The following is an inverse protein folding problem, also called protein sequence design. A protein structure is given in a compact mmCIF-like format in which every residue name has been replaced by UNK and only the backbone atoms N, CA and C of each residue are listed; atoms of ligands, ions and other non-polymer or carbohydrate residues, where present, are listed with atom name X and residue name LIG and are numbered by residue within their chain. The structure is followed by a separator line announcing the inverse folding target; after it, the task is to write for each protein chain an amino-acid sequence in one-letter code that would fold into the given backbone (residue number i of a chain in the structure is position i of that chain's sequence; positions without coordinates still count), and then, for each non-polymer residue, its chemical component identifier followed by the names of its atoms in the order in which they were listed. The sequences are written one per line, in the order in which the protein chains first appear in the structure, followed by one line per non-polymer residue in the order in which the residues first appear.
data_IF_753361675807
#
_entry.id   IF_753361675807
#
_cell.length_a   1.000
_cell.length_b   1.000
_cell.length_c   1.000
_cell.angle_alpha   90.00
_cell.angle_beta   90.00
_cell.angle_gamma   90.00
#
_symmetry.space_group_name_H-M   'P 1'
#
loop_
_entity.id
_entity.type
_entity.pdbx_description
1 polymer ?
#
# COMPACT_ATOMS: atom_id res chain seq x y z
N UNK A 1 -1.43 37.54 54.74
CA UNK A 1 -1.97 37.45 53.45
C UNK A 1 -0.91 36.78 52.17
N UNK A 2 -0.59 35.54 52.06
CA UNK A 2 0.40 34.94 51.25
C UNK A 2 -0.50 34.51 49.44
N UNK A 3 -0.34 35.33 48.79
CA UNK A 3 -0.81 35.06 47.39
C UNK A 3 0.01 34.31 46.92
N UNK A 4 -0.24 33.19 46.54
CA UNK A 4 0.33 31.83 45.49
C UNK A 4 -0.70 31.75 44.67
N UNK A 5 0.05 32.21 42.94
CA UNK A 5 -0.62 32.42 42.26
C UNK A 5 -0.13 31.43 41.53
N UNK A 6 -0.97 29.92 40.99
CA UNK A 6 -0.67 28.52 40.50
C UNK A 6 -0.87 28.91 39.55
N UNK A 7 0.28 28.78 38.38
CA UNK A 7 0.19 28.79 37.00
C UNK A 7 -0.19 27.37 36.66
N UNK A 8 -1.34 26.89 36.25
CA UNK A 8 -1.37 25.54 36.20
C UNK A 8 -1.15 25.30 34.59
N UNK A 9 0.52 24.92 33.74
CA UNK A 9 1.04 25.07 32.41
C UNK A 9 0.28 23.81 32.22
N UNK A 10 -0.71 23.42 30.85
CA UNK A 10 -1.43 22.94 29.90
C UNK A 10 -0.99 22.41 28.80
N UNK A 11 -0.16 20.78 29.52
CA UNK A 11 0.78 20.83 28.55
C UNK A 11 0.09 19.98 27.25
N UNK A 12 -0.66 20.51 26.52
CA UNK A 12 -1.15 19.94 25.11
C UNK A 12 0.01 19.25 24.05
N UNK A 13 -0.57 17.98 24.02
CA UNK A 13 0.17 17.26 23.55
C UNK A 13 -0.27 17.48 21.63
N UNK A 14 0.50 17.54 21.45
CA UNK A 14 0.14 17.65 20.05
C UNK A 14 0.41 16.77 19.21
N UNK A 15 -0.41 15.97 18.53
CA UNK A 15 -0.73 15.05 18.26
C UNK A 15 -0.74 15.04 17.04
N UNK A 16 0.87 15.00 16.44
CA UNK A 16 1.65 14.93 15.06
C UNK A 16 0.57 14.28 14.09
N UNK A 17 -0.44 14.32 13.30
CA UNK A 17 -0.60 13.35 12.59
C UNK A 17 0.08 13.26 11.07
N UNK A 18 1.39 12.05 11.38
CA UNK A 18 2.01 11.89 9.97
C UNK A 18 1.20 11.80 8.77
N UNK A 19 0.84 12.83 7.80
CA UNK A 19 0.26 13.03 6.65
C UNK A 19 1.16 12.03 5.59
N UNK A 20 0.88 10.73 5.67
CA UNK A 20 1.58 9.92 4.58
C UNK A 20 0.91 10.10 3.36
N UNK A 21 2.22 11.00 2.52
CA UNK A 21 1.78 11.08 1.32
C UNK A 21 1.22 10.26 0.49
N UNK A 22 -0.31 10.16 -0.34
CA UNK A 22 -0.86 9.68 -1.12
C UNK A 22 -1.50 8.44 -0.38
N UNK A 23 -1.30 8.58 1.20
CA UNK A 23 -1.88 7.17 1.97
C UNK A 23 -3.47 7.66 1.93
N UNK A 24 -3.91 8.86 2.34
CA UNK A 24 -5.35 9.04 2.00
C UNK A 24 -6.30 8.76 1.04
N UNK A 25 -5.63 8.70 0.01
CA UNK A 25 -6.07 8.48 -1.74
C UNK A 25 -6.33 7.04 -1.79
N UNK A 26 -5.03 6.40 -1.34
CA UNK A 26 -4.70 4.55 -1.66
C UNK A 26 -6.07 3.91 -0.29
N UNK A 27 -6.34 4.55 1.00
CA UNK A 27 -6.97 4.19 1.57
C UNK A 27 -8.20 3.99 1.34
N UNK A 28 -8.82 5.21 0.50
CA UNK A 28 -10.77 5.12 0.04
C UNK A 28 -10.93 4.35 -0.92
N UNK A 29 -9.94 3.81 -1.98
CA UNK A 29 -10.01 2.73 -2.47
C UNK A 29 -9.43 1.26 -1.83
N UNK A 30 -8.74 0.90 -1.27
CA UNK A 30 -8.62 -0.04 0.05
C UNK A 30 -9.50 -0.40 1.23
N UNK A 31 -10.22 0.77 1.51
CA UNK A 31 -11.41 0.81 2.10
C UNK A 31 -12.81 0.61 1.54
N UNK A 32 -12.93 1.05 0.33
CA UNK A 32 -14.21 0.85 -0.30
C UNK A 32 -13.98 0.40 -2.24
N UNK A 33 -13.40 -0.60 -2.17
CA UNK A 33 -13.03 -1.24 -3.53
C UNK A 33 -14.21 -1.09 -4.39
N UNK A 34 -15.34 -0.80 -4.22
CA UNK A 34 -16.41 0.11 -5.01
C UNK A 34 -16.23 1.34 -5.74
N UNK A 35 -15.36 1.92 -5.00
CA UNK A 35 -15.09 3.18 -5.81
C UNK A 35 -14.20 3.41 -7.02
N UNK A 36 -13.77 2.52 -7.42
CA UNK A 36 -12.61 1.84 -8.07
C UNK A 36 -13.41 2.21 -9.72
N UNK A 37 -12.63 2.40 -10.21
CA UNK A 37 -12.87 2.34 -12.00
C UNK A 37 -13.27 1.00 -12.57
N UNK A 38 -14.65 0.68 -13.32
CA UNK A 38 -14.85 -0.83 -13.61
C UNK A 38 -13.83 -1.17 -15.01
N UNK A 39 -13.34 -2.15 -14.66
CA UNK A 39 -12.21 -2.49 -15.58
C UNK A 39 -13.10 -3.74 -16.33
N UNK A 40 -13.17 -4.05 -17.46
CA UNK A 40 -13.91 -5.11 -18.24
C UNK A 40 -13.25 -6.37 -17.96
N UNK A 41 -11.63 -6.54 -18.03
CA UNK A 41 -11.12 -7.86 -17.63
C UNK A 41 -11.61 -8.38 -15.85
N UNK A 42 -11.91 -7.39 -15.51
CA UNK A 42 -11.87 -8.19 -14.24
C UNK A 42 -13.66 -8.78 -13.80
N UNK A 43 -14.29 -8.32 -14.88
CA UNK A 43 -15.47 -9.03 -14.82
C UNK A 43 -16.67 -8.95 -13.60
N UNK A 44 -16.45 -7.54 -13.12
CA UNK A 44 -17.25 -7.16 -11.57
C UNK A 44 -16.53 -7.03 -10.64
N UNK A 45 -15.55 -8.02 -10.67
CA UNK A 45 -14.91 -8.00 -9.21
C UNK A 45 -13.91 -6.79 -8.76
N UNK A 46 -14.51 -6.17 -7.66
CA UNK A 46 -14.69 -4.93 -6.92
C UNK A 46 -13.19 -5.20 -6.05
N UNK A 47 -12.51 -6.48 -6.04
CA UNK A 47 -11.17 -6.17 -5.52
C UNK A 47 -10.13 -6.42 -6.62
N UNK A 48 -10.52 -6.61 -7.89
CA UNK A 48 -9.83 -6.40 -9.45
C UNK A 48 -9.74 -5.26 -9.45
N UNK A 49 -10.68 -4.66 -9.76
CA UNK A 49 -11.07 -2.94 -9.83
C UNK A 49 -10.14 -2.53 -9.40
N UNK A 50 -10.08 -2.53 -7.91
CA UNK A 50 -9.52 -1.78 -6.71
C UNK A 50 -7.95 -1.97 -6.67
N UNK A 51 -7.38 -3.05 -6.87
CA UNK A 51 -6.15 -3.59 -7.15
C UNK A 51 -5.69 -2.58 -8.17
N UNK A 52 -5.94 -2.88 -9.80
CA UNK A 52 -5.54 -1.78 -10.74
C UNK A 52 -5.94 -0.35 -10.31
N UNK A 53 -6.72 -0.02 -9.75
CA UNK A 53 -7.17 1.35 -9.19
C UNK A 53 -5.79 1.78 -7.99
N UNK A 54 -5.39 1.10 -6.72
CA UNK A 54 -4.09 1.44 -6.53
C UNK A 54 -3.07 0.82 -6.93
N UNK A 55 -2.94 0.29 -7.42
CA UNK A 55 -1.71 0.41 -8.86
C UNK A 55 -0.94 1.68 -9.55
N UNK A 56 -1.66 1.97 -9.98
CA UNK A 56 -1.90 3.78 -10.59
C UNK A 56 -1.31 4.47 -9.81
N UNK A 57 -1.38 4.23 -8.06
CA UNK A 57 -1.01 5.25 -6.98
C UNK A 57 0.27 4.63 -6.46
N UNK A 58 0.94 4.07 -6.91
CA UNK A 58 2.43 3.55 -6.86
C UNK A 58 3.50 4.64 -7.22
N UNK A 59 3.32 5.76 -7.78
CA UNK A 59 4.06 7.20 -8.02
C UNK A 59 4.12 7.55 -6.98
N UNK A 60 3.20 7.60 -6.30
CA UNK A 60 3.00 8.80 -4.87
C UNK A 60 3.60 7.86 -3.41
N UNK A 61 4.16 6.87 -3.51
CA UNK A 61 4.75 7.05 -2.34
C UNK A 61 5.91 7.66 -2.24
N UNK A 62 6.55 8.04 -1.37
CA UNK A 62 7.55 8.81 -1.78
C UNK A 62 8.95 8.16 -2.22
N UNK A 63 9.63 8.74 -2.48
CA UNK A 63 10.95 8.08 -3.45
C UNK A 63 12.28 7.75 -1.83
N UNK A 64 11.90 8.64 -0.57
CA UNK A 64 12.39 8.23 0.12
C UNK A 64 12.15 7.68 1.04
N UNK A 65 10.94 7.12 1.04
CA UNK A 65 10.18 6.13 2.00
C UNK A 65 10.99 4.35 2.06
N UNK A 66 11.34 3.81 3.29
CA UNK A 66 11.32 2.66 3.36
C UNK A 66 10.27 1.96 4.02
N UNK A 67 9.84 0.66 3.34
CA UNK A 67 9.07 -0.32 4.23
C UNK A 67 9.92 -0.75 5.10
N UNK A 68 9.49 -0.95 6.31
CA UNK A 68 9.89 -1.43 7.70
C UNK A 68 11.23 -0.64 8.11
N UNK A 69 11.00 0.36 7.70
CA UNK A 69 12.31 1.53 7.68
C UNK A 69 13.87 0.73 7.34
N UNK A 70 13.49 -0.17 6.21
CA UNK A 70 14.79 -1.59 5.44
C UNK A 70 14.65 -1.19 4.10
N UNK A 71 13.28 -1.53 3.94
CA UNK A 71 13.38 -2.05 2.33
C UNK A 71 12.67 -0.93 1.18
N UNK A 72 13.53 -0.71 -0.01
CA UNK A 72 12.91 0.04 -0.90
C UNK A 72 11.69 -0.64 -2.02
N UNK A 73 10.53 -0.74 -1.92
CA UNK A 73 9.91 -1.37 -2.23
C UNK A 73 9.45 -0.53 -3.54
N UNK A 74 9.52 0.70 -3.80
CA UNK A 74 9.64 1.76 -5.02
C UNK A 74 10.38 1.41 -5.56
N UNK A 75 11.77 1.06 -5.36
CA UNK A 75 12.52 0.88 -6.47
C UNK A 75 12.41 -0.52 -7.17
N UNK A 76 11.81 -1.67 -5.96
CA UNK A 76 11.59 -2.60 -6.08
C UNK A 76 10.23 -2.83 -7.70
N UNK A 77 9.50 -2.16 -7.25
CA UNK A 77 8.44 -2.20 -8.53
C UNK A 77 8.55 -1.65 -9.18
N UNK A 78 9.75 0.01 -9.61
CA UNK A 78 10.28 0.17 -10.82
C UNK A 78 10.79 -0.96 -11.78
N UNK A 79 11.43 -1.72 -10.95
CA UNK A 79 11.92 -3.05 -11.77
C UNK A 79 11.53 -4.28 -12.48
N UNK A 80 10.10 -3.94 -11.68
CA UNK A 80 8.96 -5.14 -12.77
C UNK A 80 9.46 -6.48 -11.82
N UNK A 81 8.38 -7.21 -12.29
CA UNK A 81 8.76 -8.87 -12.33
C UNK A 81 10.18 -8.83 -13.09
N UNK A 82 11.17 -9.43 -11.85
CA UNK A 82 12.45 -9.69 -12.13
C UNK A 82 12.84 -11.81 -11.49
N UNK A 83 13.70 -11.96 -12.53
CA UNK A 83 13.95 -13.06 -12.07
C UNK A 83 16.23 -13.24 -11.96
N UNK A 84 15.67 -14.35 -11.13
CA UNK A 84 17.05 -14.32 -10.74
C UNK A 84 17.65 -15.61 -11.17
N UNK A 85 18.96 -15.80 -11.48
CA UNK A 85 19.68 -17.09 -12.29
C UNK A 85 19.12 -18.30 -11.98
N UNK A 86 18.51 -18.15 -11.11
CA UNK A 86 17.54 -19.68 -11.26
C UNK A 86 16.11 -19.49 -11.91
N UNK A 87 15.85 -18.42 -12.12
CA UNK A 87 14.71 -18.62 -12.71
C UNK A 87 13.26 -18.12 -11.39
N UNK A 88 13.54 -17.63 -10.84
CA UNK A 88 12.86 -17.35 -9.87
C UNK A 88 12.81 -15.80 -9.72
N UNK A 89 11.42 -16.02 -9.15
CA UNK A 89 10.84 -14.13 -9.19
C UNK A 89 11.49 -13.34 -8.10
N UNK A 90 12.13 -12.35 -8.49
CA UNK A 90 12.63 -11.68 -7.06
C UNK A 90 11.78 -10.18 -7.01
N UNK A 91 10.92 -10.37 -7.20
CA UNK A 91 10.00 -8.79 -7.50
C UNK A 91 9.17 -9.15 -5.97
N UNK A 92 8.42 -7.84 -5.82
CA UNK A 92 7.92 -8.00 -4.19
C UNK A 92 6.70 -9.21 -4.11
N UNK A 93 6.38 -9.89 -4.78
CA UNK A 93 5.93 -11.14 -4.64
C UNK A 93 6.40 -12.04 -3.56
N UNK A 94 8.12 -12.56 -4.00
CA UNK A 94 8.26 -13.27 -3.25
C UNK A 94 9.22 -12.78 -1.98
N UNK A 95 9.44 -11.74 -1.35
CA UNK A 95 9.87 -10.96 -0.51
C UNK A 95 9.18 -10.23 0.44
N UNK A 96 8.03 -10.64 0.63
CA UNK A 96 7.35 -9.55 1.36
C UNK A 96 5.82 -10.36 1.88
N UNK A 97 5.73 -10.63 3.21
CA UNK A 97 4.12 -11.08 3.46
C UNK A 97 3.17 -9.95 3.71
N UNK A 98 1.88 -10.32 3.11
CA UNK A 98 0.66 -9.59 3.06
C UNK A 98 -0.01 -10.04 4.51
N UNK A 99 -0.52 -8.91 5.58
CA UNK A 99 -1.02 -9.60 6.92
C UNK A 99 -2.35 -9.90 7.12
N UNK A 100 -3.05 -9.04 6.27
CA UNK A 100 -4.37 -8.61 5.90
C UNK A 100 -4.97 -9.59 5.11
N UNK A 101 -6.43 -9.81 5.58
CA UNK A 101 -6.95 -10.79 4.33
C UNK A 101 -7.34 -9.69 3.03
N UNK A 102 -7.98 -8.78 3.78
CA UNK A 102 -8.79 -7.60 3.02
C UNK A 102 -7.22 -7.62 1.93
N UNK A 103 -6.10 -7.06 2.73
CA UNK A 103 -4.79 -7.14 1.25
C UNK A 103 -4.73 -8.28 0.42
N UNK A 104 -5.12 -9.53 1.11
CA UNK A 104 -5.26 -10.61 0.00
C UNK A 104 -6.26 -10.89 -0.78
N UNK A 105 -7.06 -10.43 -0.40
CA UNK A 105 -8.67 -10.57 -1.59
C UNK A 105 -8.17 -9.67 -2.94
N UNK A 106 -7.46 -8.52 -2.58
CA UNK A 106 -6.91 -7.38 -3.49
C UNK A 106 -6.04 -8.35 -4.70
N UNK A 107 -5.18 -8.77 -4.19
CA UNK A 107 -4.05 -9.84 -4.50
C UNK A 107 -4.66 -10.60 -5.46
N UNK A 108 -5.84 -11.71 -4.48
CA UNK A 108 -6.45 -12.69 -5.32
C UNK A 108 -7.34 -11.99 -6.33
N UNK A 109 -8.31 -11.31 -6.28
CA UNK A 109 -8.73 -10.23 -7.23
C UNK A 109 -8.37 -9.96 -8.52
N UNK A 110 -6.95 -9.55 -8.60
CA UNK A 110 -6.23 -9.16 -9.21
C UNK A 110 -5.45 -10.41 -10.40
N UNK A 111 -5.30 -11.53 -9.29
CA UNK A 111 -4.44 -13.08 -9.99
C UNK A 111 -5.69 -13.63 -10.41
N UNK A 112 -6.97 -13.17 -10.45
CA UNK A 112 -7.93 -14.45 -10.76
C UNK A 112 -8.33 -13.22 -12.61
N UNK A 113 -7.67 -12.31 -12.99
CA UNK A 113 -7.91 -12.49 -14.08
C UNK A 113 -7.18 -12.81 -15.04
N UNK A 114 -7.32 -13.29 -16.43
CA UNK A 114 -6.41 -13.99 -17.51
C UNK A 114 -4.97 -13.04 -17.22
N UNK A 115 -3.91 -14.05 -17.57
CA UNK A 115 -2.73 -13.82 -17.69
C UNK A 115 -2.44 -12.72 -18.87
N UNK A 116 -2.52 -12.93 -20.02
CA UNK A 116 -2.66 -11.65 -21.13
C UNK A 116 -3.48 -10.07 -20.70
N UNK A 117 -4.43 -10.26 -19.69
CA UNK A 117 -4.68 -8.87 -19.47
C UNK A 117 -3.82 -8.44 -18.01
N UNK A 118 -3.30 -9.13 -16.98
CA UNK A 118 -2.57 -8.83 -16.00
C UNK A 118 -1.35 -8.06 -16.56
N UNK A 119 -0.76 -8.48 -17.46
CA UNK A 119 0.71 -7.90 -18.65
C UNK A 119 0.66 -6.63 -19.25
N UNK A 120 -0.65 -6.10 -18.99
CA UNK A 120 -1.21 -4.67 -18.74
C UNK A 120 -1.31 -3.79 -18.10
N UNK A 121 -1.18 -4.40 -16.36
CA UNK A 121 -1.21 -3.66 -15.07
C UNK A 121 0.12 -3.97 -14.20
N UNK A 122 0.88 -2.63 -13.70
CA UNK A 122 1.68 -2.69 -13.25
C UNK A 122 1.68 -3.60 -11.91
N UNK A 123 1.63 -4.98 -11.76
CA UNK A 123 1.10 -5.73 -10.77
C UNK A 123 2.28 -5.31 -9.33
N UNK A 124 3.67 -5.44 -9.85
CA UNK A 124 4.65 -4.53 -8.87
C UNK A 124 4.10 -3.17 -8.49
N UNK A 125 3.73 -2.37 -8.79
CA UNK A 125 3.74 -1.00 -8.56
C UNK A 125 2.25 -1.26 -7.52
N UNK A 126 0.91 -2.31 -7.73
CA UNK A 126 0.10 -2.67 -7.21
C UNK A 126 0.57 -3.00 -5.46
N UNK A 127 1.25 -4.25 -5.46
CA UNK A 127 2.31 -4.62 -4.48
C UNK A 127 2.32 -3.79 -3.14
N UNK A 128 3.60 -3.27 -3.95
CA UNK A 128 4.23 -1.92 -3.48
C UNK A 128 3.48 -1.00 -2.38
N UNK A 129 1.86 -0.99 -3.05
CA UNK A 129 1.18 0.13 -3.01
C UNK A 129 0.62 -0.56 -1.40
N UNK A 130 0.12 -1.78 -1.77
CA UNK A 130 -0.18 -2.90 -0.64
C UNK A 130 0.81 -2.96 0.52
N UNK A 131 1.94 -2.82 0.54
CA UNK A 131 2.89 -2.71 1.35
C UNK A 131 2.79 -1.58 2.19
N UNK A 132 2.65 -0.55 1.66
CA UNK A 132 2.79 1.06 2.08
C UNK A 132 1.92 1.03 2.91
N UNK A 133 0.61 0.35 2.56
CA UNK A 133 -0.81 0.56 3.19
C UNK A 133 -0.57 -0.36 4.51
N UNK A 134 -0.14 -1.44 4.47
CA UNK A 134 0.01 -2.15 5.76
C UNK A 134 1.04 -1.61 6.89
N UNK A 135 2.57 -1.11 5.66
CA UNK A 135 3.23 -0.61 7.20
C UNK A 135 2.98 1.31 7.38
N UNK A 136 1.80 1.41 6.81
CA UNK A 136 1.83 2.91 7.49
C UNK A 136 0.49 2.92 8.41
N UNK A 137 -0.09 1.94 8.36
CA UNK A 137 -1.17 1.51 9.09
C UNK A 137 -0.57 0.91 10.22
N UNK A 138 0.78 0.17 10.49
CA UNK A 138 1.33 -0.94 11.73
C UNK A 138 0.90 -1.88 11.55
N UNK A 139 0.11 -2.95 10.23
CA UNK A 139 -0.35 -4.22 10.36
C UNK A 139 0.79 -4.79 9.69
N UNK A 140 2.02 -4.04 9.41
CA UNK A 140 3.08 -5.25 8.77
C UNK A 140 4.30 -5.62 9.50
N UNK A 141 3.47 -5.74 11.36
CA UNK A 141 4.72 -5.84 12.10
C UNK A 141 4.39 -7.60 12.51
N UNK A 142 5.25 -8.30 13.10
CA UNK A 142 5.04 -9.54 13.61
C UNK A 142 4.63 -8.88 15.35
#
# INVERSE_FOLDING_TARGET
MKNTSLIAMLITTIASTASFAGLPEMMKIYNNPKLAPKIAACKGDVYCNGFIALSKQWKDIPNAYRYQGKYDIKSYARKGVTYDNQGRNIGLHMGFYFRTDRTNNFIEGFDSMHYKDQDLVNNQGGLAVLLYIEDKNGWAKD
#
